data_IF_887087249852
#
_entry.id   IF_887087249852
#
_cell.length_a   1.000
_cell.length_b   1.000
_cell.length_c   1.000
_cell.angle_alpha   90.00
_cell.angle_beta   90.00
_cell.angle_gamma   90.00
#
_symmetry.space_group_name_H-M   'P 1'
#
loop_
_entity.id
_entity.type
_entity.pdbx_description
1 polymer ?
#
# COMPACT_ATOMS: atom_id res chain seq x y z
N UNK A 1 0.44 -1.24 -9.29
CA UNK A 1 -1.09 -1.02 -9.62
C UNK A 1 -2.20 -1.59 -8.73
N UNK A 2 -3.14 -0.57 -8.43
CA UNK A 2 -4.27 -1.10 -7.97
C UNK A 2 -5.68 -1.06 -8.88
N UNK A 3 -6.23 -2.33 -8.29
CA UNK A 3 -7.15 -2.33 -8.97
C UNK A 3 -8.67 -2.50 -8.17
N UNK A 4 -9.28 -1.49 -8.65
CA UNK A 4 -10.96 -1.10 -8.04
C UNK A 4 -11.54 -1.29 -8.85
N UNK A 5 -12.96 -1.98 -8.52
CA UNK A 5 -13.73 -2.00 -9.29
C UNK A 5 -13.93 -2.70 -10.87
N UNK A 6 -13.14 -3.26 -11.16
CA UNK A 6 -12.06 -3.84 -12.45
C UNK A 6 -11.50 -3.18 -13.12
N UNK A 7 -11.28 -1.65 -12.49
CA UNK A 7 -10.02 -0.67 -13.55
C UNK A 7 -8.74 -0.96 -12.69
N UNK A 8 -7.74 -1.33 -13.39
CA UNK A 8 -6.35 -1.31 -13.09
C UNK A 8 -5.65 0.37 -13.43
N UNK A 9 -5.27 1.14 -12.64
CA UNK A 9 -4.67 2.02 -12.17
C UNK A 9 -3.35 1.40 -12.03
N UNK A 10 -1.90 2.42 -12.52
CA UNK A 10 -0.72 1.93 -13.05
C UNK A 10 -0.24 3.50 -12.61
N UNK A 11 1.13 3.58 -12.09
CA UNK A 11 1.80 4.31 -11.41
C UNK A 11 2.76 4.20 -10.61
N UNK A 12 2.99 3.01 -9.97
CA UNK A 12 3.69 2.71 -9.46
C UNK A 12 4.94 1.93 -9.44
N UNK A 13 6.31 2.03 -8.76
CA UNK A 13 6.94 1.14 -9.15
C UNK A 13 6.49 -0.40 -8.77
N UNK A 14 7.29 -1.37 -9.91
CA UNK A 14 7.21 -2.70 -9.10
C UNK A 14 7.87 -2.73 -8.23
N UNK A 15 8.00 -3.85 -7.62
CA UNK A 15 8.82 -4.44 -6.62
C UNK A 15 9.39 -5.94 -6.76
N UNK A 16 10.45 -6.26 -6.06
CA UNK A 16 11.17 -7.64 -6.79
C UNK A 16 11.50 -8.69 -5.55
N UNK A 17 11.99 -9.94 -5.55
CA UNK A 17 12.48 -10.02 -4.20
C UNK A 17 13.35 -9.45 -3.35
N UNK A 18 13.22 -10.37 -2.03
CA UNK A 18 13.88 -9.40 -0.72
C UNK A 18 13.57 -8.02 -1.01
N UNK A 19 12.64 -7.24 -1.51
CA UNK A 19 12.61 -6.25 -0.55
C UNK A 19 11.15 -6.15 0.05
N UNK A 20 11.12 -4.70 1.20
CA UNK A 20 11.07 -4.05 2.55
C UNK A 20 8.93 -3.99 1.68
N UNK A 21 7.95 -4.75 1.84
CA UNK A 21 6.85 -3.57 1.65
C UNK A 21 5.97 -3.38 2.90
N UNK A 22 5.83 -1.92 2.79
CA UNK A 22 5.02 -1.87 4.08
C UNK A 22 3.47 -1.16 3.47
N UNK A 23 2.99 -1.36 4.10
CA UNK A 23 1.34 -0.76 3.64
C UNK A 23 1.07 0.21 5.59
N UNK A 24 0.65 1.45 4.80
CA UNK A 24 0.35 2.41 6.02
C UNK A 24 -1.15 2.68 5.54
N UNK A 25 -1.90 2.46 6.85
CA UNK A 25 -3.19 2.92 6.77
C UNK A 25 -3.52 4.21 7.83
N UNK A 26 -3.82 4.71 7.03
CA UNK A 26 -4.42 6.23 7.97
C UNK A 26 -5.77 5.95 8.33
N UNK A 27 -6.36 5.63 9.35
CA UNK A 27 -7.73 5.47 9.32
C UNK A 27 -8.46 6.66 9.75
N UNK A 28 -7.82 7.90 9.89
CA UNK A 28 -8.33 9.50 10.47
C UNK A 28 -8.62 9.95 8.79
N UNK A 29 -7.71 9.81 8.31
CA UNK A 29 -7.54 10.68 7.12
C UNK A 29 -8.52 9.51 5.73
N UNK A 30 -8.93 8.31 6.33
CA UNK A 30 -8.69 7.19 4.85
C UNK A 30 -8.13 7.32 3.89
N UNK A 31 -6.61 6.92 3.78
CA UNK A 31 -5.81 6.80 2.95
C UNK A 31 -4.69 5.63 3.21
N UNK A 32 -4.39 4.97 2.41
CA UNK A 32 -3.73 3.48 2.35
C UNK A 32 -2.36 3.87 1.57
N UNK A 33 -1.42 4.09 1.59
CA UNK A 33 0.31 4.06 1.18
C UNK A 33 0.69 2.71 1.21
N UNK A 34 1.08 2.43 0.07
CA UNK A 34 2.49 1.57 0.02
C UNK A 34 4.03 2.03 -0.20
N UNK A 35 4.78 1.61 0.49
CA UNK A 35 6.44 1.65 1.04
C UNK A 35 7.22 0.67 0.11
N UNK A 36 8.46 0.88 -0.60
CA UNK A 36 9.03 -0.30 -1.32
C UNK A 36 10.04 0.23 -1.11
N UNK A 37 10.86 -0.52 0.42
CA UNK A 37 12.01 -0.27 0.99
C UNK A 37 12.17 1.39 1.38
N UNK A 38 11.06 1.54 2.11
CA UNK A 38 10.84 2.90 3.03
C UNK A 38 10.81 3.81 1.97
N UNK A 39 10.54 3.37 0.52
CA UNK A 39 10.36 4.88 -0.41
C UNK A 39 8.55 4.74 -0.96
N UNK A 40 7.77 5.44 -0.10
CA UNK A 40 6.61 6.32 -0.93
C UNK A 40 6.32 5.84 -2.04
N UNK A 41 5.38 5.18 -2.60
CA UNK A 41 5.01 5.37 -3.97
C UNK A 41 3.92 6.57 -4.00
N UNK A 42 3.87 6.63 -5.20
CA UNK A 42 2.95 8.11 -5.73
C UNK A 42 1.64 7.77 -5.79
N UNK A 43 1.21 6.54 -5.96
CA UNK A 43 -0.19 6.34 -6.29
C UNK A 43 -0.61 5.65 -4.75
N UNK A 44 -1.58 5.92 -4.35
CA UNK A 44 -2.08 5.23 -3.38
C UNK A 44 -4.24 5.37 -3.57
N UNK A 45 -4.48 4.77 -1.78
CA UNK A 45 -6.02 4.77 -2.01
C UNK A 45 -6.46 5.47 -1.22
N UNK A 46 -7.81 6.60 -1.29
CA UNK A 46 -8.41 7.95 -0.52
C UNK A 46 -9.56 7.53 -0.98
N UNK A 47 -10.22 8.03 0.33
CA UNK A 47 -11.93 8.14 0.68
C UNK A 47 -12.14 6.55 1.34
N UNK A 48 -11.32 5.78 2.10
CA UNK A 48 -11.57 4.56 2.47
C UNK A 48 -12.52 4.71 3.91
N UNK A 49 -13.35 4.74 4.37
CA UNK A 49 -14.70 4.84 5.58
C UNK A 49 -14.74 3.69 6.39
N UNK A 50 -14.54 2.21 5.86
CA UNK A 50 -14.73 1.35 6.67
C UNK A 50 -13.66 0.43 7.20
N UNK A 51 -14.53 -0.37 7.89
CA UNK A 51 -12.77 -1.04 8.34
C UNK A 51 -11.71 -1.95 7.62
N UNK A 52 -10.62 -1.50 8.00
CA UNK A 52 -9.44 -2.48 6.14
C UNK A 52 -9.24 -3.44 6.91
N UNK A 53 -9.31 -4.65 5.99
CA UNK A 53 -8.56 -6.14 6.42
C UNK A 53 -7.09 -5.74 5.71
N UNK A 54 -6.08 -6.66 5.49
CA UNK A 54 -4.52 -6.77 5.37
C UNK A 54 -4.86 -8.30 4.15
N UNK A 55 -4.56 -8.84 3.70
CA UNK A 55 -4.49 -10.08 2.89
C UNK A 55 -3.54 -9.89 1.79
N UNK A 56 -2.40 -11.12 1.91
CA UNK A 56 -1.45 -10.92 0.94
C UNK A 56 -1.84 -12.51 0.28
N UNK A 57 -1.59 -12.13 -1.04
CA UNK A 57 -1.85 -13.27 -1.95
C UNK A 57 -0.56 -13.63 -2.95
N UNK A 58 -0.26 -14.80 -2.76
CA UNK A 58 0.85 -15.58 -3.24
C UNK A 58 0.23 -16.47 -5.12
N UNK A 59 0.61 -16.00 -5.74
CA UNK A 59 0.62 -16.59 -6.96
C UNK A 59 1.93 -18.32 -7.11
N UNK A 60 2.99 -18.08 -7.76
CA UNK A 60 3.61 -19.24 -7.66
C UNK A 60 3.72 -19.88 -6.76
N UNK A 61 4.13 -21.41 -6.62
CA UNK A 61 3.74 -22.32 -5.67
C UNK A 61 5.87 -22.30 -4.94
N UNK A 62 5.37 -22.38 -3.88
CA UNK A 62 6.57 -22.43 -3.24
C UNK A 62 7.04 -20.79 -2.86
N UNK A 63 6.52 -19.73 -3.17
CA UNK A 63 6.37 -18.60 -2.66
C UNK A 63 6.52 -18.39 -1.26
N UNK A 64 7.41 -17.57 -0.48
CA UNK A 64 6.84 -17.19 0.27
C UNK A 64 7.25 -15.69 0.97
N UNK A 65 6.40 -15.25 2.28
CA UNK A 65 6.53 -14.13 2.37
C UNK A 65 6.77 -13.85 3.99
N UNK A 66 7.49 -12.96 4.48
CA UNK A 66 7.63 -12.97 5.79
C UNK A 66 6.91 -11.81 6.28
N UNK A 67 6.06 -12.12 7.20
CA UNK A 67 5.05 -10.58 8.11
C UNK A 67 6.22 -9.80 8.97
N UNK A 68 7.00 -9.47 8.68
CA UNK A 68 7.62 -8.49 9.68
C UNK A 68 7.42 -7.69 10.84
N UNK A 69 6.23 -7.08 11.04
CA UNK A 69 5.38 -6.72 11.85
C UNK A 69 4.09 -6.09 11.80
N UNK A 70 2.82 -6.28 12.42
CA UNK A 70 1.91 -5.41 12.11
C UNK A 70 1.19 -4.50 13.57
N UNK A 71 1.83 -2.93 13.22
CA UNK A 71 2.13 -2.56 14.38
C UNK A 71 1.13 -0.96 14.22
N UNK A 72 0.46 -0.43 15.20
CA UNK A 72 0.12 0.55 15.21
C UNK A 72 0.98 1.78 15.29
N UNK A 73 1.09 3.30 14.75
CA UNK A 73 2.26 4.01 14.27
C UNK A 73 1.34 5.01 15.35
N UNK A 74 1.99 5.86 16.15
CA UNK A 74 1.60 7.46 16.73
C UNK A 74 1.90 8.41 15.98
N UNK A 75 2.36 8.27 14.86
CA UNK A 75 2.31 9.19 13.52
C UNK A 75 2.46 8.92 12.79
N UNK A 76 1.85 9.76 12.00
CA UNK A 76 2.18 8.76 9.80
C UNK A 76 3.83 9.13 9.53
N UNK A 77 3.70 8.10 9.12
CA UNK A 77 4.93 8.67 8.14
C UNK A 77 4.84 8.38 6.83
N UNK A 78 3.97 8.75 6.05
CA UNK A 78 3.67 9.16 4.84
C UNK A 78 3.25 10.73 4.97
N UNK A 79 3.72 11.21 4.00
CA UNK A 79 3.61 12.91 3.52
C UNK A 79 3.55 13.03 2.08
N UNK A 80 3.27 14.14 1.73
CA UNK A 80 3.71 14.96 0.05
C UNK A 80 4.28 14.14 -0.63
N UNK A 81 4.02 13.56 -1.84
CA UNK A 81 5.35 13.21 -2.68
C UNK A 81 4.96 13.92 -4.37
N UNK A 82 5.98 14.33 -4.95
CA UNK A 82 5.64 14.98 -6.00
C UNK A 82 4.42 13.63 -7.47
N UNK A 83 3.62 14.56 -7.88
CA UNK A 83 3.00 13.51 -8.67
C UNK A 83 2.35 12.35 -8.24
N UNK A 84 1.86 12.51 -6.81
CA UNK A 84 0.98 11.69 -5.97
C UNK A 84 -0.44 12.18 -7.32
N UNK A 85 -1.04 10.54 -6.88
CA UNK A 85 -2.39 10.24 -7.79
C UNK A 85 -2.68 9.27 -6.73
N UNK A 86 -3.95 9.65 -6.34
CA UNK A 86 -5.59 8.84 -5.64
C UNK A 86 -6.54 8.18 -6.25
N UNK A 87 -6.47 6.80 -5.82
CA UNK A 87 -7.57 6.17 -6.74
C UNK A 87 -8.36 6.31 -5.17
N UNK A 88 -9.96 7.02 -5.78
CA UNK A 88 -11.03 7.16 -4.99
C UNK A 88 -11.85 5.71 -4.29
N UNK A 89 -11.91 5.15 -3.26
CA UNK A 89 -12.41 4.02 -2.26
C UNK A 89 -13.70 4.07 -2.91
#
# INVERSE_FOLDING_TARGET
MICYKGIGTFGMSGFGDNQILRLEFDSEKGTLFLFVDNIQQELYISGIKEKVRFIIYMYPAGSQCTIRSLKKLSAPTSGHVANEKSVEW
#
